data_IF_426855882266
#
_entry.id   IF_426855882266
#
_cell.length_a   1.000
_cell.length_b   1.000
_cell.length_c   1.000
_cell.angle_alpha   90.00
_cell.angle_beta   90.00
_cell.angle_gamma   90.00
#
_symmetry.space_group_name_H-M   'P 1'
#
loop_
_entity.id
_entity.type
_entity.pdbx_description
1 polymer ?
#
# COMPACT_ATOMS: atom_id res chain seq x y z
N UNK A 1 64.62 -43.43 16.59
CA UNK A 1 63.81 -42.88 15.38
C UNK A 1 62.40 -43.35 14.81
N UNK A 2 61.30 -42.95 15.78
CA UNK A 2 59.76 -43.33 15.23
C UNK A 2 59.37 -42.05 15.74
N UNK A 3 59.90 -40.89 16.35
CA UNK A 3 58.85 -39.57 16.48
C UNK A 3 58.76 -38.85 15.11
N UNK A 4 59.31 -38.76 14.14
CA UNK A 4 59.04 -38.39 12.60
C UNK A 4 57.96 -38.61 11.97
N UNK A 5 56.89 -39.73 12.09
CA UNK A 5 56.29 -40.08 11.56
C UNK A 5 54.64 -39.40 11.66
N UNK A 6 55.06 -39.49 13.53
CA UNK A 6 53.92 -39.18 14.39
C UNK A 6 53.39 -37.36 13.94
N UNK A 7 54.68 -36.72 13.60
CA UNK A 7 54.66 -35.12 13.59
C UNK A 7 54.22 -34.69 12.22
N UNK A 8 54.29 -35.63 11.08
CA UNK A 8 53.37 -35.59 9.98
C UNK A 8 52.07 -36.06 9.58
N UNK A 9 51.50 -36.59 10.72
CA UNK A 9 50.17 -36.94 10.51
C UNK A 9 49.40 -36.39 11.63
N UNK A 10 49.92 -35.02 12.54
CA UNK A 10 49.67 -33.91 13.15
C UNK A 10 49.42 -32.93 12.45
N UNK A 11 50.26 -32.37 11.74
CA UNK A 11 50.41 -31.81 10.32
C UNK A 11 49.77 -31.34 9.70
N UNK A 12 49.35 -32.89 9.55
CA UNK A 12 48.06 -33.04 8.46
C UNK A 12 46.35 -33.00 8.77
N UNK A 13 46.34 -33.56 10.34
CA UNK A 13 45.29 -33.08 11.10
C UNK A 13 44.75 -31.86 10.99
N UNK A 14 46.05 -31.00 11.26
CA UNK A 14 45.82 -29.72 11.60
C UNK A 14 45.67 -29.06 10.50
N UNK A 15 45.88 -29.16 9.13
CA UNK A 15 45.65 -28.25 7.85
C UNK A 15 44.04 -28.91 7.54
N UNK A 16 43.83 -30.14 7.68
CA UNK A 16 42.19 -30.47 7.30
C UNK A 16 41.64 -29.75 8.77
N UNK A 17 41.87 -29.64 9.59
CA UNK A 17 41.08 -28.72 10.74
C UNK A 17 40.91 -27.48 9.92
N UNK A 18 41.84 -26.53 9.64
CA UNK A 18 41.76 -25.42 9.63
C UNK A 18 40.77 -25.46 8.14
N UNK A 19 41.22 -26.29 7.20
CA UNK A 19 40.34 -25.91 5.92
C UNK A 19 38.96 -26.23 5.92
N UNK A 20 38.22 -27.42 7.11
CA UNK A 20 37.12 -27.17 7.78
C UNK A 20 36.31 -26.36 8.43
N UNK A 21 37.31 -25.50 8.70
CA UNK A 21 36.50 -24.53 9.77
C UNK A 21 36.67 -23.40 8.94
N UNK A 22 37.60 -22.84 7.62
CA UNK A 22 36.91 -21.92 6.82
C UNK A 22 36.26 -22.35 5.73
N UNK A 23 35.84 -23.94 5.46
CA UNK A 23 34.66 -24.41 4.46
C UNK A 23 33.50 -23.94 5.31
N UNK A 24 33.32 -24.00 6.85
CA UNK A 24 32.37 -23.72 7.49
C UNK A 24 32.08 -22.04 7.96
N UNK A 25 33.08 -21.38 7.87
CA UNK A 25 32.99 -19.77 7.93
C UNK A 25 32.13 -19.23 6.65
N UNK A 26 32.75 -20.16 5.28
CA UNK A 26 32.59 -19.33 4.20
C UNK A 26 30.90 -19.83 3.64
N UNK A 27 30.24 -20.69 3.99
CA UNK A 27 29.13 -21.08 3.56
C UNK A 27 28.14 -20.80 4.78
N UNK A 28 28.63 -19.93 6.29
CA UNK A 28 27.50 -18.81 6.78
C UNK A 28 27.76 -17.96 6.21
N UNK A 29 28.50 -17.27 5.84
CA UNK A 29 28.62 -15.83 5.05
C UNK A 29 27.95 -15.79 3.72
N UNK A 30 28.27 -17.04 3.22
CA UNK A 30 27.27 -17.39 1.90
C UNK A 30 25.97 -17.20 2.06
N UNK A 31 25.39 -18.02 3.20
CA UNK A 31 23.79 -18.16 3.83
C UNK A 31 23.72 -17.16 4.01
N UNK A 32 23.99 -15.88 5.02
CA UNK A 32 23.62 -15.21 5.55
C UNK A 32 23.70 -13.87 4.55
N UNK A 33 24.41 -13.96 3.53
CA UNK A 33 24.52 -12.80 1.88
C UNK A 33 23.28 -12.82 1.00
N UNK A 34 22.67 -14.57 1.23
CA UNK A 34 21.22 -15.08 0.57
C UNK A 34 19.88 -14.54 1.23
N UNK A 35 20.37 -14.62 2.56
CA UNK A 35 18.86 -13.75 3.30
C UNK A 35 18.94 -12.53 3.53
N UNK A 36 20.16 -11.63 3.29
CA UNK A 36 19.87 -9.88 3.11
C UNK A 36 19.38 -9.56 1.72
N UNK A 37 19.77 -10.88 1.02
CA UNK A 37 19.65 -10.13 -0.66
C UNK A 37 17.77 -10.46 -0.64
N UNK A 38 17.33 -11.60 -0.10
CA UNK A 38 16.03 -11.94 -0.48
C UNK A 38 14.67 -10.87 0.78
N UNK A 39 15.56 -10.65 1.98
CA UNK A 39 15.25 -9.47 3.00
C UNK A 39 14.84 -8.56 2.11
N UNK A 40 15.80 -7.85 1.26
CA UNK A 40 16.02 -6.60 0.65
C UNK A 40 15.21 -6.46 -0.35
N UNK A 41 15.31 -7.40 -1.63
CA UNK A 41 14.19 -7.76 -2.09
C UNK A 41 12.76 -7.58 -1.97
N UNK A 42 12.53 -8.58 -0.73
CA UNK A 42 10.57 -8.57 -0.23
C UNK A 42 10.47 -6.69 0.67
N UNK A 43 11.67 -6.42 0.83
CA UNK A 43 11.18 -4.93 1.34
C UNK A 43 10.85 -3.78 0.19
N UNK A 44 11.59 -4.14 -0.56
CA UNK A 44 11.43 -2.96 -2.01
C UNK A 44 10.13 -3.27 -3.10
N UNK A 45 9.86 -4.31 -2.60
CA UNK A 45 8.31 -5.32 -3.45
C UNK A 45 7.18 -4.64 -2.18
N UNK A 46 7.57 -4.82 -0.66
CA UNK A 46 6.50 -4.27 -0.12
C UNK A 46 6.21 -2.55 -0.52
N UNK A 47 7.31 -1.99 0.14
CA UNK A 47 7.16 -0.95 -0.53
C UNK A 47 6.63 -0.31 -2.19
N UNK A 48 6.55 -1.33 -3.10
CA UNK A 48 6.18 -0.76 -4.06
C UNK A 48 4.66 -1.19 -4.05
N UNK A 49 4.33 -2.00 -3.56
CA UNK A 49 3.08 -2.30 -3.36
C UNK A 49 2.00 -2.03 -2.98
N UNK A 50 2.91 -0.78 -1.57
CA UNK A 50 2.24 0.00 -0.85
C UNK A 50 2.17 1.40 -1.71
N UNK A 51 3.03 1.85 -2.80
CA UNK A 51 3.07 3.13 -3.31
C UNK A 51 2.11 2.77 -4.84
N UNK A 52 1.65 1.67 -5.30
CA UNK A 52 0.79 1.49 -5.99
C UNK A 52 -0.71 1.48 -5.56
N UNK A 53 -1.24 0.71 -4.69
CA UNK A 53 -1.88 1.01 -3.67
C UNK A 53 -2.34 2.36 -3.89
N UNK A 54 -1.66 3.12 -2.59
CA UNK A 54 -1.85 4.45 -2.46
C UNK A 54 -2.14 5.18 -3.63
N UNK A 55 -0.95 4.95 -4.93
CA UNK A 55 -1.79 5.46 -6.10
C UNK A 55 -3.13 5.18 -6.72
N UNK A 56 -3.78 4.33 -5.97
CA UNK A 56 -4.89 3.76 -6.50
C UNK A 56 -5.85 4.55 -5.84
N UNK A 57 -5.49 5.08 -4.83
CA UNK A 57 -6.68 5.62 -3.96
C UNK A 57 -6.97 7.49 -4.73
N UNK A 58 -5.45 7.51 -5.24
CA UNK A 58 -5.36 9.11 -5.55
C UNK A 58 -6.33 9.27 -6.98
N UNK A 59 -5.90 8.29 -7.81
CA UNK A 59 -6.72 8.00 -8.82
C UNK A 59 -7.87 7.60 -8.63
N UNK A 60 -8.43 7.17 -7.78
CA UNK A 60 -10.27 6.99 -7.53
C UNK A 60 -10.76 8.57 -6.79
N UNK A 61 -9.75 9.13 -6.39
CA UNK A 61 -10.39 10.48 -5.88
C UNK A 61 -10.74 11.80 -6.65
N UNK A 62 -9.84 11.21 -7.90
CA UNK A 62 -9.92 12.02 -9.48
C UNK A 62 -11.47 11.67 -10.14
N UNK A 63 -11.70 10.64 -9.89
CA UNK A 63 -13.09 10.36 -10.72
C UNK A 63 -14.18 10.20 -9.88
N UNK A 64 -15.01 11.80 -10.49
CA UNK A 64 -15.98 11.98 -9.64
C UNK A 64 -17.11 11.00 -9.81
N UNK A 65 -17.24 9.96 -10.69
CA UNK A 65 -17.96 9.01 -10.46
C UNK A 65 -17.95 7.84 -9.75
N UNK A 66 -16.98 7.86 -8.67
CA UNK A 66 -16.77 7.15 -7.59
C UNK A 66 -17.19 7.83 -6.56
N UNK A 67 -17.69 8.89 -6.20
CA UNK A 67 -18.45 9.48 -5.37
C UNK A 67 -19.78 9.80 -5.84
N UNK A 68 -20.68 9.14 -5.93
CA UNK A 68 -22.19 8.65 -6.75
C UNK A 68 -22.78 7.83 -5.37
N UNK A 69 -23.88 9.08 -4.50
CA UNK A 69 -24.53 8.55 -3.44
C UNK A 69 -24.91 7.40 -3.74
N UNK A 70 -25.03 5.79 -2.79
CA UNK A 70 -25.66 4.63 -2.54
C UNK A 70 -25.25 4.00 -3.37
N UNK A 71 -24.12 4.06 -4.70
CA UNK A 71 -23.60 3.12 -5.63
C UNK A 71 -21.97 2.22 -4.96
N UNK A 72 -22.06 1.33 -5.40
CA UNK A 72 -20.45 1.03 -5.00
C UNK A 72 -19.90 0.63 -6.45
N UNK A 73 -18.61 0.82 -6.89
CA UNK A 73 -18.13 0.92 -8.46
C UNK A 73 -16.44 0.34 -7.97
N UNK A 74 -16.22 -0.68 -8.60
CA UNK A 74 -15.12 -1.25 -8.34
C UNK A 74 -14.50 -0.97 -10.00
N UNK A 75 -13.14 -0.52 -10.12
CA UNK A 75 -12.32 -0.67 -10.83
C UNK A 75 -10.75 -1.03 -10.67
N UNK A 76 -10.57 -1.90 -11.86
CA UNK A 76 -9.35 -2.52 -12.35
C UNK A 76 -8.67 -1.55 -12.85
N UNK A 77 -7.10 -1.13 -12.75
CA UNK A 77 -6.43 -0.15 -13.05
C UNK A 77 -5.35 -0.76 -13.62
N UNK A 78 -4.77 -2.01 -13.81
CA UNK A 78 -3.95 -2.23 -14.52
C UNK A 78 -4.54 -2.23 -15.88
N UNK A 79 -5.06 -1.65 -16.49
CA UNK A 79 -5.93 -1.80 -17.89
C UNK A 79 -5.79 -0.02 -18.48
N UNK A 80 -5.43 0.44 -16.98
CA UNK A 80 -5.14 1.97 -17.17
C UNK A 80 -4.18 2.61 -18.26
N UNK A 81 -4.29 3.54 -18.68
CA UNK A 81 -3.01 4.67 -19.14
C UNK A 81 -2.04 4.53 -17.86
N UNK A 82 -2.58 4.62 -16.87
CA UNK A 82 -1.23 5.02 -15.42
C UNK A 82 -0.37 3.88 -15.39
N UNK A 83 -0.99 2.81 -15.94
CA UNK A 83 -0.31 1.09 -15.46
C UNK A 83 0.26 1.04 -14.12
N UNK A 84 -1.26 1.51 -13.00
CA UNK A 84 -1.31 1.12 -11.89
C UNK A 84 -1.84 -0.61 -11.68
N UNK A 85 -1.07 -1.16 -10.66
CA UNK A 85 -1.53 -2.70 -10.84
C UNK A 85 -2.08 -2.76 -9.79
N UNK A 86 -3.32 -2.29 -9.54
CA UNK A 86 -4.13 -1.92 -8.28
C UNK A 86 -5.41 -1.95 -8.63
N UNK A 87 -6.78 -2.73 -8.30
CA UNK A 87 -7.74 -2.77 -8.18
C UNK A 87 -8.12 -1.41 -6.75
N UNK A 88 -9.29 -0.84 -7.26
CA UNK A 88 -9.51 0.39 -6.40
C UNK A 88 -11.52 -0.28 -6.37
N UNK A 89 -11.90 -0.35 -5.20
CA UNK A 89 -12.93 -0.41 -4.78
C UNK A 89 -13.86 1.30 -4.01
N UNK A 90 -14.45 1.12 -4.38
CA UNK A 90 -15.06 2.56 -3.62
C UNK A 90 -16.97 2.52 -3.09
N UNK A 91 -16.85 2.45 -1.81
CA UNK A 91 -18.65 2.06 -1.50
C UNK A 91 -18.97 3.26 -0.90
N UNK A 92 -19.83 3.39 -0.88
CA UNK A 92 -20.88 4.78 -0.22
C UNK A 92 -20.84 3.97 0.82
N UNK A 93 -20.28 4.85 2.48
CA UNK A 93 -20.89 4.31 3.85
C UNK A 93 -21.95 4.93 4.65
N UNK A 94 -22.26 6.13 4.07
CA UNK A 94 -23.26 6.89 4.80
C UNK A 94 -23.51 8.22 4.66
N UNK A 95 -24.27 9.24 5.34
CA UNK A 95 -23.95 10.45 5.19
C UNK A 95 -24.17 10.90 7.24
N UNK A 96 -23.14 11.95 7.19
CA UNK A 96 -23.06 13.22 8.28
C UNK A 96 -23.76 14.29 8.19
N UNK A 97 -24.78 15.02 9.01
CA UNK A 97 -24.75 16.25 9.06
C UNK A 97 -23.21 17.15 8.57
N UNK A 98 -23.78 17.97 7.87
CA UNK A 98 -22.51 19.24 7.69
C UNK A 98 -22.17 19.88 8.79
N UNK A 99 -20.98 20.02 9.16
CA UNK A 99 -20.43 20.73 10.30
C UNK A 99 -20.69 22.04 9.93
N UNK A 100 -21.36 23.03 10.45
CA UNK A 100 -22.27 24.42 10.42
C UNK A 100 -21.02 25.52 10.61
N UNK A 101 -19.47 24.92 10.14
CA UNK A 101 -18.45 25.95 10.16
C UNK A 101 -17.57 25.52 9.19
N UNK A 102 -18.18 24.16 8.17
CA UNK A 102 -17.47 24.36 7.21
C UNK A 102 -17.11 25.42 6.24
N UNK A 103 -16.33 25.64 5.85
CA UNK A 103 -15.42 26.52 4.61
C UNK A 103 -15.18 25.70 3.47
N UNK A 104 -15.72 26.63 2.22
CA UNK A 104 -15.84 25.79 1.04
C UNK A 104 -15.08 27.09 0.23
N UNK A 105 -14.17 26.62 -0.68
CA UNK A 105 -13.29 27.45 -1.55
C UNK A 105 -14.17 27.49 -2.40
N UNK A 106 -14.87 29.13 -2.77
CA UNK A 106 -15.28 29.49 -4.15
C UNK A 106 -14.29 29.73 -5.11
N UNK A 107 -15.08 29.99 -6.14
CA UNK A 107 -14.52 29.99 -7.85
C UNK A 107 -13.24 30.82 -7.96
N UNK A 108 -14.21 32.66 -6.89
CA UNK A 108 -13.46 33.39 -6.51
C UNK A 108 -12.17 32.95 -5.92
N UNK A 109 -11.88 32.15 -5.38
CA UNK A 109 -10.90 31.86 -4.50
C UNK A 109 -11.13 31.84 -2.90
N UNK A 110 -12.42 32.38 -2.70
CA UNK A 110 -12.64 33.04 -0.92
C UNK A 110 -13.37 31.89 -0.42
N UNK A 111 -12.96 31.92 0.94
CA UNK A 111 -13.41 30.77 1.97
C UNK A 111 -14.87 31.35 2.33
N UNK A 112 -15.72 30.57 2.21
CA UNK A 112 -17.09 30.91 2.74
C UNK A 112 -17.73 29.34 2.92
N UNK A 113 -18.75 30.27 4.18
CA UNK A 113 -19.51 28.93 4.47
C UNK A 113 -19.77 28.25 4.07
N UNK A 114 -20.44 27.05 3.95
CA UNK A 114 -20.99 26.26 2.75
C UNK A 114 -22.21 25.85 3.24
N UNK A 115 -22.70 27.14 1.93
CA UNK A 115 -24.46 27.30 2.04
C UNK A 115 -24.83 26.58 0.77
N UNK A 116 -25.83 25.61 0.60
CA UNK A 116 -26.23 24.98 0.20
C UNK A 116 -27.73 25.30 -0.15
N UNK A 117 -27.72 26.06 -1.06
CA UNK A 117 -29.27 26.84 -1.85
C UNK A 117 -30.08 27.41 -0.79
N UNK A 118 -30.31 28.53 -1.16
CA UNK A 118 -31.91 29.38 -0.28
C UNK A 118 -32.69 28.57 -0.36
N UNK A 119 -32.88 27.87 0.56
CA UNK A 119 -34.41 27.26 1.07
C UNK A 119 -33.80 25.31 0.88
N UNK A 120 -32.61 25.05 0.89
CA UNK A 120 -32.98 23.79 0.66
C UNK A 120 -32.13 23.95 2.43
N UNK A 121 -32.34 22.55 3.16
CA UNK A 121 -31.59 22.13 4.64
C UNK A 121 -30.76 22.47 4.83
N UNK A 122 -30.16 21.94 5.83
CA UNK A 122 -28.45 22.07 5.82
C UNK A 122 -27.63 20.38 5.15
N UNK A 123 -27.04 21.19 4.26
CA UNK A 123 -26.55 19.97 3.08
C UNK A 123 -25.87 18.98 4.04
N UNK A 124 -25.76 17.64 3.58
CA UNK A 124 -25.30 16.71 3.87
C UNK A 124 -23.40 16.36 3.89
N UNK A 125 -22.91 15.71 4.32
CA UNK A 125 -21.99 14.75 3.83
C UNK A 125 -21.77 13.90 3.25
N UNK A 126 -21.62 13.19 2.40
CA UNK A 126 -21.56 12.12 1.78
C UNK A 126 -20.12 11.23 2.45
N UNK A 127 -20.24 10.14 2.99
CA UNK A 127 -19.17 9.55 3.65
C UNK A 127 -19.04 8.34 2.40
N UNK A 128 -17.58 8.20 2.14
CA UNK A 128 -17.17 7.06 1.17
C UNK A 128 -16.57 6.31 1.42
N UNK A 129 -15.83 5.08 1.33
CA UNK A 129 -14.45 4.13 1.87
C UNK A 129 -14.00 3.79 0.35
N UNK A 130 -12.54 4.10 0.14
CA UNK A 130 -12.05 3.67 -0.46
C UNK A 130 -11.25 2.59 -0.53
N UNK A 131 -11.13 1.23 -0.41
CA UNK A 131 -10.38 0.60 -0.32
C UNK A 131 -9.48 0.13 -1.93
N UNK A 132 -7.89 0.48 -1.90
CA UNK A 132 -7.02 0.15 -3.00
C UNK A 132 -6.05 -0.80 -2.70
N UNK A 133 -6.27 -2.00 -3.31
CA UNK A 133 -5.11 -3.38 -3.50
C UNK A 133 -4.55 -3.38 -4.37
N UNK A 134 -3.36 -4.12 -4.16
CA UNK A 134 -2.63 -4.17 -5.65
C UNK A 134 -2.64 -5.55 -6.32
N UNK A 135 -2.95 -6.06 -7.46
CA UNK A 135 -3.78 -6.66 -8.02
C UNK A 135 -2.46 -7.88 -7.93
N UNK A 136 -2.35 -9.02 -7.40
CA UNK A 136 -1.28 -9.82 -7.08
C UNK A 136 -0.57 -10.52 -8.81
N UNK A 137 -0.09 -10.30 -8.74
CA UNK A 137 1.20 -10.65 -10.26
C UNK A 137 1.26 -12.17 -9.67
N UNK A 138 1.27 -12.97 -10.99
CA UNK A 138 1.39 -14.18 -10.60
C UNK A 138 3.01 -14.73 -10.35
N UNK A 139 3.51 -14.21 -9.37
CA UNK A 139 4.99 -14.74 -9.08
C UNK A 139 4.52 -14.52 -6.72
N UNK A 140 4.83 -15.69 -6.93
CA UNK A 140 3.59 -16.11 -6.01
C UNK A 140 4.52 -15.88 -4.19
N UNK A 141 5.01 -14.44 -3.85
CA UNK A 141 5.15 -13.77 -3.09
C UNK A 141 4.68 -12.41 -2.75
N UNK A 142 3.56 -12.39 -2.94
CA UNK A 142 2.67 -11.42 -2.84
C UNK A 142 2.90 -10.26 -1.18
N UNK A 143 3.28 -9.21 -2.14
CA UNK A 143 3.92 -8.20 -0.88
C UNK A 143 2.38 -7.59 -1.50
N UNK A 144 1.28 -8.17 -0.42
CA UNK A 144 -0.39 -7.60 -0.46
C UNK A 144 -0.08 -5.76 0.05
N UNK A 145 -0.39 -4.71 -0.86
CA UNK A 145 -0.57 -3.26 -0.32
C UNK A 145 -2.03 -3.17 -0.55
N UNK A 146 -2.12 -2.97 1.01
CA UNK A 146 -3.63 -2.22 0.63
C UNK A 146 -3.73 -1.43 1.43
N UNK A 147 -4.39 -0.20 0.89
CA UNK A 147 -4.93 0.97 1.60
C UNK A 147 -6.33 1.26 1.99
N UNK A 148 -6.63 1.34 2.64
CA UNK A 148 -8.45 2.35 3.19
C UNK A 148 -7.91 3.42 3.32
N UNK A 149 -8.74 4.70 2.90
CA UNK A 149 -9.15 5.31 2.79
C UNK A 149 -10.68 5.80 3.31
N UNK A 150 -11.30 7.20 3.51
CA UNK A 150 -12.48 7.75 3.75
C UNK A 150 -12.45 8.94 3.37
N UNK A 151 -13.01 9.24 2.05
CA UNK A 151 -13.30 10.51 1.83
C UNK A 151 -14.84 11.20 2.14
N UNK A 152 -14.83 12.30 2.17
CA UNK A 152 -15.93 13.02 2.41
C UNK A 152 -16.75 13.91 1.23
N UNK A 153 -17.42 14.15 0.61
CA UNK A 153 -18.39 15.04 -0.51
C UNK A 153 -19.49 15.65 0.35
N UNK A 154 -19.24 17.15 0.34
CA UNK A 154 -20.74 18.04 0.72
C UNK A 154 -21.25 18.31 -0.35
N UNK A 155 -22.22 17.80 -0.21
CA UNK A 155 -23.51 17.65 -1.23
C UNK A 155 -24.92 18.06 -0.91
N UNK A 156 -26.05 18.32 -1.43
CA UNK A 156 -27.28 18.88 -1.15
C UNK A 156 -27.96 17.90 -0.52
N UNK A 157 -28.42 17.91 0.53
CA UNK A 157 -29.90 17.39 1.23
C UNK A 157 -30.63 16.70 0.25
N UNK A 158 -30.77 16.18 -0.50
CA UNK A 158 -31.87 15.41 -0.82
C UNK A 158 -33.57 15.13 -0.14
N UNK A 159 -33.27 14.96 0.48
CA UNK A 159 -34.04 14.39 1.47
C UNK A 159 -34.41 15.05 3.04
N UNK A 160 -33.92 16.02 2.79
CA UNK A 160 -34.13 17.14 4.47
C UNK A 160 -35.37 17.66 4.25
N UNK A 161 -36.11 17.46 3.14
CA UNK A 161 -37.91 18.43 3.22
C UNK A 161 -38.88 17.67 3.54
N UNK A 162 -39.36 16.22 4.54
CA UNK A 162 -40.21 15.62 4.73
C UNK A 162 -40.77 16.00 5.79
#
# INVERSE_FOLDING_TARGET
MTTLRDEKGIVMLAALGMVAILAGISLAVASSGQMSTVGGSMSVESVRAFYMADGGVFYALGEAENFVPESSRTADLSETAAGLDAEVESSFIGYEALPGNLLIRTTDGRFRPAQFGQGAGLGKMYMFQIDSRKVSGTQGLASRGHVRMTAARPGPCLDCGS
#
